data_IF_255085931183
#
_entry.id   IF_255085931183
#
_cell.length_a   1.000
_cell.length_b   1.000
_cell.length_c   1.000
_cell.angle_alpha   90.00
_cell.angle_beta   90.00
_cell.angle_gamma   90.00
#
_symmetry.space_group_name_H-M   'P 1'
#
loop_
_entity.id
_entity.type
_entity.pdbx_description
1 polymer ?
#
# COMPACT_ATOMS: atom_id res chain seq x y z
N UNK A 1 1.48 1.10 -7.25
CA UNK A 1 2.83 0.64 -7.90
C UNK A 1 3.68 0.09 -7.62
N UNK A 2 4.17 -0.14 -6.81
CA UNK A 2 4.74 -1.66 -5.94
C UNK A 2 3.51 -1.84 -5.64
N UNK A 3 3.34 -3.81 -5.69
CA UNK A 3 2.75 -4.39 -5.10
C UNK A 3 2.64 -4.61 -3.28
N UNK A 4 1.03 -4.94 -3.13
CA UNK A 4 0.57 -5.08 -2.16
C UNK A 4 1.29 -6.04 -0.83
N UNK A 5 2.61 -7.07 -1.57
CA UNK A 5 3.23 -8.10 -1.41
C UNK A 5 4.32 -7.08 -0.81
N UNK A 6 4.70 -6.54 -1.51
CA UNK A 6 6.19 -5.50 -1.80
C UNK A 6 5.88 -4.50 -0.42
N UNK A 7 4.82 -4.24 -0.34
CA UNK A 7 4.63 -3.33 0.79
C UNK A 7 4.69 -4.19 2.12
N UNK A 8 3.84 -5.09 2.31
CA UNK A 8 4.22 -6.01 3.10
C UNK A 8 5.39 -6.56 3.33
N UNK A 9 6.07 -6.95 2.85
CA UNK A 9 7.02 -7.23 3.26
C UNK A 9 8.35 -6.08 3.55
N UNK A 10 8.33 -4.56 2.82
CA UNK A 10 9.05 -3.86 3.50
C UNK A 10 8.85 -3.80 5.04
N UNK A 11 7.50 -3.19 5.17
CA UNK A 11 6.59 -3.46 6.38
C UNK A 11 7.15 -4.39 7.36
N UNK A 12 7.58 -5.65 7.42
CA UNK A 12 8.01 -6.68 7.96
C UNK A 12 9.24 -5.84 8.52
N UNK A 13 9.84 -6.13 7.43
CA UNK A 13 11.89 -5.43 7.27
C UNK A 13 11.46 -4.10 8.60
N UNK A 14 10.34 -3.36 9.24
CA UNK A 14 10.32 -2.03 9.57
C UNK A 14 9.77 -2.60 11.14
N UNK A 15 9.41 -3.56 11.38
CA UNK A 15 8.72 -4.07 12.20
C UNK A 15 9.97 -4.76 13.17
N UNK A 16 11.21 -5.49 12.65
CA UNK A 16 12.26 -6.00 13.05
C UNK A 16 13.03 -4.85 13.22
N UNK A 17 12.93 -3.35 12.85
CA UNK A 17 13.90 -2.37 13.49
C UNK A 17 13.04 -1.22 14.51
N UNK A 18 12.29 -1.26 14.38
CA UNK A 18 11.53 0.00 15.14
C UNK A 18 10.41 -0.79 15.50
N UNK A 19 9.75 0.09 16.80
CA UNK A 19 8.83 -0.33 17.52
C UNK A 19 6.90 0.26 17.04
N UNK A 20 6.10 -0.05 17.42
CA UNK A 20 4.92 0.16 16.53
C UNK A 20 3.65 -0.33 17.96
N UNK A 21 3.07 0.40 17.71
CA UNK A 21 1.67 0.28 19.20
C UNK A 21 1.44 -0.68 18.75
N UNK A 22 0.59 -1.04 17.71
CA UNK A 22 -0.10 -2.16 17.38
C UNK A 22 0.03 -2.24 15.77
N UNK A 23 0.98 -3.60 15.85
CA UNK A 23 1.47 -4.06 14.28
C UNK A 23 0.20 -4.81 13.46
N UNK A 24 -0.69 -5.41 13.70
CA UNK A 24 -1.79 -5.78 12.48
C UNK A 24 -2.78 -4.07 12.36
N UNK A 25 -2.64 -2.90 13.35
CA UNK A 25 -2.77 -2.02 12.83
C UNK A 25 -1.76 -1.60 11.35
N UNK A 26 -0.56 -1.45 11.63
CA UNK A 26 0.40 -1.26 11.12
C UNK A 26 0.22 -2.19 9.36
N UNK A 27 0.18 -3.19 9.17
CA UNK A 27 0.08 -4.10 8.32
C UNK A 27 -0.98 -3.86 7.56
N UNK A 28 -2.35 -3.57 8.31
CA UNK A 28 -3.56 -3.67 7.25
C UNK A 28 -3.35 -2.37 6.34
N UNK A 29 -3.00 -1.06 7.71
CA UNK A 29 -2.65 0.58 6.39
C UNK A 29 -1.76 -0.06 5.57
N UNK A 30 -0.79 -0.59 6.18
CA UNK A 30 -0.01 -0.78 4.96
C UNK A 30 0.01 -1.66 3.20
N UNK A 31 -1.31 -2.13 3.55
CA UNK A 31 -1.76 -2.84 1.99
C UNK A 31 -3.35 -1.91 1.81
N UNK A 32 -3.72 -1.30 2.76
CA UNK A 32 -5.08 -0.81 2.53
C UNK A 32 -5.83 0.45 1.79
N UNK A 33 -4.43 1.20 0.49
CA UNK A 33 -4.69 1.30 -0.25
C UNK A 33 -4.84 1.07 -1.48
N UNK A 34 -4.53 -0.54 -1.48
CA UNK A 34 -4.41 -1.58 -2.97
C UNK A 34 -6.04 -1.77 -2.77
N UNK A 35 -7.00 -2.06 -1.55
CA UNK A 35 -8.20 -2.17 -1.29
C UNK A 35 -9.33 -1.34 -2.31
N UNK A 36 -8.16 -0.26 -2.22
CA UNK A 36 -9.69 1.24 -2.06
C UNK A 36 -10.19 1.20 -4.00
N UNK A 37 -10.83 1.79 -3.95
CA UNK A 37 -11.98 2.27 -4.75
C UNK A 37 -11.19 2.54 -5.90
N UNK A 38 -10.48 1.58 -7.58
CA UNK A 38 -10.04 2.60 -8.28
C UNK A 38 -8.31 3.34 -8.20
N UNK A 39 -8.41 4.71 -7.97
CA UNK A 39 -7.18 5.33 -7.49
C UNK A 39 -7.40 6.41 -6.41
N UNK A 40 -8.61 6.00 -6.58
CA UNK A 40 -9.03 6.94 -4.96
C UNK A 40 -8.23 6.55 -3.91
N UNK A 41 -7.86 5.41 -3.52
CA UNK A 41 -7.26 4.79 -2.01
C UNK A 41 -5.89 5.21 -2.36
N UNK A 42 -5.24 5.51 -3.62
CA UNK A 42 -3.81 6.02 -3.32
C UNK A 42 -3.80 7.24 -3.69
N UNK A 43 -4.75 8.31 -3.47
CA UNK A 43 -5.49 9.83 -3.03
C UNK A 43 -5.00 9.78 -5.11
N UNK A 44 -4.51 9.77 -5.50
CA UNK A 44 -4.73 9.50 -6.86
C UNK A 44 -5.66 10.95 -7.87
N UNK A 45 -6.58 10.54 -7.66
CA UNK A 45 -7.65 11.32 -8.10
C UNK A 45 -8.12 12.17 -7.03
N UNK A 46 -8.12 13.50 -7.13
CA UNK A 46 -8.51 14.49 -6.47
C UNK A 46 -8.84 15.96 -6.62
N UNK A 47 -9.64 16.58 -6.18
CA UNK A 47 -10.10 17.29 -5.71
C UNK A 47 -9.01 17.98 -5.47
N UNK A 48 -7.95 17.67 -4.87
CA UNK A 48 -6.83 18.51 -4.35
C UNK A 48 -6.07 18.74 -5.34
N UNK A 49 -5.77 19.40 -6.33
CA UNK A 49 -5.53 20.45 -7.48
C UNK A 49 -3.78 20.13 -7.74
N UNK A 50 -3.19 19.49 -6.51
CA UNK A 50 -1.76 19.41 -6.86
C UNK A 50 -0.91 18.20 -6.59
N UNK A 51 -1.48 16.89 -7.24
CA UNK A 51 -0.82 15.76 -7.74
C UNK A 51 0.39 15.94 -8.18
N UNK A 52 1.51 16.78 -7.77
CA UNK A 52 2.70 16.03 -8.54
C UNK A 52 2.98 14.73 -8.20
N UNK A 53 3.55 13.97 -9.72
CA UNK A 53 3.41 12.20 -9.73
C UNK A 53 4.18 11.74 -8.83
N UNK A 54 3.62 10.80 -7.91
CA UNK A 54 3.57 10.56 -6.65
C UNK A 54 4.58 10.91 -5.27
N UNK A 55 4.08 12.31 -5.34
CA UNK A 55 3.79 12.68 -4.18
C UNK A 55 2.24 12.87 -3.30
N UNK A 56 1.31 12.03 -3.21
CA UNK A 56 0.28 11.90 -2.94
C UNK A 56 0.21 11.63 -1.41
N UNK A 57 1.26 11.31 -0.69
CA UNK A 57 1.55 11.08 0.64
C UNK A 57 1.31 12.70 1.39
N UNK A 58 1.90 13.56 0.77
CA UNK A 58 1.58 15.24 1.41
C UNK A 58 0.55 15.22 1.42
N UNK A 59 -0.36 15.04 0.77
CA UNK A 59 -2.11 15.36 0.34
C UNK A 59 -2.34 14.78 2.32
N UNK A 60 -2.55 13.18 2.22
CA UNK A 60 -2.70 12.66 3.51
C UNK A 60 -2.04 13.04 4.77
N UNK A 61 -0.40 13.23 4.55
CA UNK A 61 -0.03 14.24 5.52
C UNK A 61 -0.66 15.13 6.25
N UNK A 62 -1.40 15.90 5.31
CA UNK A 62 -2.59 17.14 5.48
C UNK A 62 -3.66 16.93 6.16
N UNK A 63 -4.17 15.58 5.63
CA UNK A 63 -5.31 15.39 6.12
C UNK A 63 -5.72 14.56 7.55
N UNK A 64 -4.38 13.54 7.38
CA UNK A 64 -4.76 12.73 8.29
C UNK A 64 -2.95 12.81 9.43
N UNK A 65 -2.79 13.98 9.48
CA UNK A 65 -1.04 14.27 10.35
C UNK A 65 -1.46 13.71 11.56
N UNK A 66 -2.15 14.12 12.07
CA UNK A 66 -1.85 13.71 13.87
C UNK A 66 -2.77 12.14 13.92
N UNK A 67 -3.16 12.36 13.16
CA UNK A 67 -3.59 10.41 13.63
C UNK A 67 -2.64 9.60 12.62
N UNK A 68 -1.56 10.21 12.30
CA UNK A 68 -0.80 9.33 11.82
C UNK A 68 0.67 8.93 12.83
N UNK A 69 0.04 9.89 13.69
CA UNK A 69 1.50 9.69 14.60
C UNK A 69 1.17 8.87 15.87
N UNK A 70 -0.40 9.25 15.57
CA UNK A 70 -0.67 8.27 17.29
C UNK A 70 -1.24 6.71 17.16
N UNK A 71 -1.78 6.38 15.68
CA UNK A 71 -2.63 5.55 15.43
C UNK A 71 -1.74 4.66 14.31
N UNK A 72 -1.40 3.43 14.32
CA UNK A 72 -0.58 2.69 13.17
C UNK A 72 -1.13 2.11 11.58
N UNK A 73 -2.51 2.39 12.00
CA UNK A 73 -2.94 2.21 11.03
C UNK A 73 -2.24 3.65 9.86
N UNK A 74 -3.06 4.52 10.05
CA UNK A 74 -2.73 5.57 9.52
C UNK A 74 -1.33 5.74 9.31
N UNK A 75 -0.01 5.14 10.07
CA UNK A 75 1.25 5.66 9.45
C UNK A 75 1.08 4.65 8.68
N UNK A 76 0.81 3.20 8.64
CA UNK A 76 1.00 2.19 7.54
C UNK A 76 0.71 2.83 6.24
N UNK A 77 -0.62 3.34 6.22
CA UNK A 77 -1.24 3.54 4.75
C UNK A 77 -0.39 5.38 4.33
N UNK A 78 0.26 6.09 5.22
CA UNK A 78 1.15 6.77 5.15
C UNK A 78 2.87 6.25 4.46
N UNK A 79 2.66 5.26 5.26
CA UNK A 79 4.10 4.65 4.85
C UNK A 79 4.02 4.10 3.13
N UNK A 80 3.13 3.11 3.28
CA UNK A 80 2.66 2.96 1.28
C UNK A 80 2.75 3.93 0.67
N UNK A 81 2.07 4.76 0.49
CA UNK A 81 2.16 6.06 -0.17
C UNK A 81 3.91 6.52 -0.56
N UNK A 82 4.50 6.93 0.54
CA UNK A 82 6.15 6.97 0.39
C UNK A 82 6.77 6.01 -0.33
N UNK A 83 6.25 4.94 -0.20
CA UNK A 83 7.27 3.76 -0.43
C UNK A 83 6.41 3.69 -2.01
N UNK A 84 5.72 4.21 -2.55
CA UNK A 84 5.36 4.13 -3.64
C UNK A 84 5.84 5.63 -4.26
N UNK A 85 5.88 6.56 -4.06
CA UNK A 85 6.58 7.69 -4.21
C UNK A 85 8.33 7.09 -4.59
N UNK A 86 8.85 6.41 -3.20
CA UNK A 86 10.42 5.95 -4.29
C UNK A 86 10.40 5.06 -5.06
N UNK A 87 9.09 4.03 -4.77
CA UNK A 87 9.09 3.14 -5.97
C UNK A 87 8.83 3.59 -7.32
N UNK A 88 8.46 4.55 -7.72
CA UNK A 88 8.01 5.57 -8.65
C UNK A 88 9.30 5.52 -9.00
N UNK A 89 9.83 6.94 -8.50
CA UNK A 89 11.03 7.44 -8.89
C UNK A 89 12.21 6.44 -9.00
N UNK A 90 12.41 5.09 -8.73
CA UNK A 90 13.12 4.31 -9.27
C UNK A 90 12.89 3.44 -10.68
N UNK A 91 11.90 3.31 -10.59
CA UNK A 91 11.02 2.62 -11.85
C UNK A 91 11.15 3.69 -13.00
N UNK A 92 10.67 5.13 -12.82
CA UNK A 92 10.24 6.11 -13.67
C UNK A 92 11.94 6.91 -14.07
N UNK A 93 12.18 7.31 -12.70
CA UNK A 93 13.27 8.59 -12.96
C UNK A 93 14.56 7.75 -13.44
N UNK A 94 14.61 7.15 -12.66
CA UNK A 94 16.55 6.11 -12.82
C UNK A 94 16.23 4.60 -13.78
N UNK A 95 15.22 4.41 -13.88
CA UNK A 95 15.37 3.10 -15.16
C UNK A 95 14.26 3.62 -16.32
N UNK A 96 14.00 4.93 -16.44
CA UNK A 96 13.08 5.49 -17.42
C UNK A 96 12.13 4.31 -18.15
N UNK A 97 11.49 3.45 -17.20
CA UNK A 97 10.34 3.07 -17.75
C UNK A 97 9.03 3.44 -18.04
N UNK A 98 8.46 3.52 -18.81
CA UNK A 98 7.26 4.15 -19.50
C UNK A 98 6.22 3.44 -19.02
N UNK A 99 5.31 4.19 -18.51
CA UNK A 99 3.92 3.58 -18.58
C UNK A 99 2.83 3.49 -19.80
N UNK A 100 2.91 4.50 -20.05
CA UNK A 100 2.32 4.68 -22.03
C UNK A 100 2.68 3.78 -22.84
N UNK A 101 4.19 3.32 -22.67
CA UNK A 101 4.24 2.10 -23.44
C UNK A 101 3.36 1.18 -23.97
N UNK A 102 2.88 0.70 -25.30
CA UNK A 102 1.15 -0.42 -24.82
C UNK A 102 2.16 -1.68 -24.51
N UNK A 103 1.77 -2.22 -23.57
CA UNK A 103 1.74 -3.53 -23.06
C UNK A 103 2.63 -3.63 -22.02
N UNK A 104 3.29 -2.38 -21.79
CA UNK A 104 3.87 -2.19 -20.25
C UNK A 104 3.30 -2.45 -19.11
N UNK A 105 2.02 -1.55 -19.18
CA UNK A 105 1.74 -2.29 -17.90
C UNK A 105 1.11 -3.39 -17.38
N UNK A 106 0.55 -4.43 -18.67
CA UNK A 106 0.13 -5.83 -18.27
C UNK A 106 1.31 -6.72 -18.15
N UNK A 107 2.56 -6.22 -19.31
CA UNK A 107 3.86 -7.09 -18.47
C UNK A 107 4.13 -6.58 -17.01
N UNK A 108 4.43 -5.49 -16.30
CA UNK A 108 4.26 -5.12 -14.68
C UNK A 108 3.55 -6.08 -14.30
N UNK A 109 2.39 -6.03 -14.38
CA UNK A 109 0.92 -6.59 -13.71
C UNK A 109 1.63 -8.25 -14.08
N UNK A 110 1.98 -8.72 -14.85
CA UNK A 110 2.46 -10.67 -14.93
C UNK A 110 3.65 -10.69 -14.50
N UNK A 111 4.74 -9.63 -14.34
CA UNK A 111 5.83 -9.60 -13.21
C UNK A 111 5.68 -9.62 -11.96
N UNK A 112 4.22 -8.69 -11.20
CA UNK A 112 3.73 -9.06 -10.17
C UNK A 112 3.35 -10.10 -9.66
N UNK A 113 2.87 -11.20 -10.57
CA UNK A 113 2.15 -12.31 -10.54
C UNK A 113 3.11 -13.57 -10.22
N UNK A 114 4.27 -13.33 -10.86
CA UNK A 114 5.51 -14.27 -10.84
C UNK A 114 6.21 -13.78 -9.29
N UNK A 115 6.86 -12.67 -9.21
CA UNK A 115 7.78 -12.45 -7.73
C UNK A 115 6.95 -12.26 -6.96
N UNK A 116 5.53 -12.30 -6.37
CA UNK A 116 4.90 -11.78 -5.53
C UNK A 116 4.89 -13.18 -4.86
N UNK A 117 5.19 -14.22 -4.96
CA UNK A 117 5.47 -15.45 -4.39
C UNK A 117 6.49 -15.43 -3.76
N UNK A 118 7.74 -15.15 -4.95
CA UNK A 118 9.05 -15.15 -4.21
C UNK A 118 9.27 -14.49 -3.10
N UNK A 119 8.94 -13.05 -2.98
CA UNK A 119 8.95 -11.78 -2.29
C UNK A 119 8.23 -12.38 -0.65
N UNK A 120 7.10 -13.31 -0.80
CA UNK A 120 6.28 -14.07 -0.17
C UNK A 120 7.27 -14.90 0.90
N UNK A 121 7.93 -15.61 0.12
CA UNK A 121 8.67 -16.93 1.16
C UNK A 121 9.76 -16.08 1.57
N UNK A 122 10.68 -15.39 0.70
CA UNK A 122 11.76 -14.92 0.77
C UNK A 122 11.91 -13.76 1.91
N UNK A 123 10.83 -12.92 2.21
CA UNK A 123 10.51 -12.37 3.47
C UNK A 123 9.92 -12.75 4.91
N UNK A 124 9.52 -14.12 4.42
CA UNK A 124 8.89 -14.92 5.65
C UNK A 124 7.35 -14.53 6.11
N UNK A 125 6.97 -13.61 4.86
CA UNK A 125 5.27 -13.66 4.55
C UNK A 125 4.58 -14.26 5.21
N UNK A 126 3.09 -14.24 6.10
CA UNK A 126 1.89 -14.76 6.56
C UNK A 126 1.05 -14.36 6.54
N UNK A 127 -0.18 -14.74 5.74
CA UNK A 127 -1.53 -14.61 6.02
C UNK A 127 -2.17 -13.89 7.27
N UNK A 128 -1.49 -13.39 8.10
CA UNK A 128 -2.29 -13.09 9.11
C UNK A 128 -2.80 -11.50 9.68
N UNK A 129 -2.70 -11.29 8.52
CA UNK A 129 -3.67 -10.08 8.38
C UNK A 129 -5.18 -10.18 8.87
N UNK A 130 -5.62 -9.17 9.52
CA UNK A 130 -6.89 -8.83 10.19
C UNK A 130 -7.63 -7.54 9.94
N UNK A 131 -8.86 -7.54 9.67
CA UNK A 131 -9.37 -6.35 9.64
C UNK A 131 -9.77 -5.51 11.01
N UNK A 132 -9.00 -4.70 11.20
CA UNK A 132 -9.94 -3.72 12.72
C UNK A 132 -11.11 -3.96 12.89
N UNK A 133 -11.54 -4.16 14.24
CA UNK A 133 -12.47 -4.05 14.79
C UNK A 133 -13.20 -2.59 14.60
N UNK A 134 -14.70 -2.46 13.97
CA UNK A 134 -15.12 -1.24 13.75
C UNK A 134 -14.66 -0.48 12.51
N UNK A 135 -14.08 -1.17 11.83
CA UNK A 135 -12.82 -0.66 10.65
C UNK A 135 -14.13 0.43 9.74
N UNK A 136 -15.59 0.17 9.73
CA UNK A 136 -16.64 0.99 9.32
C UNK A 136 -16.42 2.36 9.43
N UNK A 137 -16.28 2.28 10.46
CA UNK A 137 -16.25 3.76 11.67
C UNK A 137 -15.03 4.73 11.31
N UNK A 138 -13.92 4.14 10.37
CA UNK A 138 -12.46 4.75 10.77
C UNK A 138 -12.77 6.08 9.69
N UNK A 139 -11.83 6.81 10.45
CA UNK A 139 -12.23 8.48 9.30
C UNK A 139 -11.33 8.06 7.73
N UNK A 140 -10.72 7.18 8.19
CA UNK A 140 -9.95 6.83 6.73
C UNK A 140 -11.12 6.30 5.44
N UNK A 141 -12.39 6.09 5.51
CA UNK A 141 -13.43 5.48 4.98
C UNK A 141 -13.86 6.62 4.14
N UNK A 142 -13.50 8.17 4.61
CA UNK A 142 -13.91 9.12 3.99
C UNK A 142 -13.20 9.12 2.89
N UNK A 143 -12.09 9.10 2.59
CA UNK A 143 -11.31 8.95 1.20
C UNK A 143 -12.08 8.14 0.01
N UNK A 144 -12.56 6.94 0.59
CA UNK A 144 -13.05 5.90 -0.68
C UNK A 144 -13.85 4.80 -0.10
N UNK A 145 -14.56 3.99 -0.71
CA UNK A 145 -14.41 2.58 0.06
C UNK A 145 -13.71 1.81 -0.55
N UNK A 146 -13.34 0.75 0.50
CA UNK A 146 -12.25 -0.35 0.50
C UNK A 146 -12.97 -1.31 0.77
N UNK A 147 -12.95 -2.17 -0.33
CA UNK A 147 -13.09 -3.75 -0.62
C UNK A 147 -12.37 -4.91 -0.11
N UNK A 148 -12.49 -4.89 1.90
CA UNK A 148 -11.60 -5.22 2.42
C UNK A 148 -11.63 -6.87 2.36
N UNK A 149 -12.81 -7.19 2.42
CA UNK A 149 -13.37 -9.09 2.13
C UNK A 149 -12.04 -9.58 0.65
N UNK A 150 -12.82 -8.88 -0.33
CA UNK A 150 -12.24 -9.29 -1.62
C UNK A 150 -10.48 -9.11 -1.88
N UNK A 151 -10.52 -8.03 -1.13
CA UNK A 151 -8.70 -7.79 -1.02
C UNK A 151 -8.29 -8.78 -0.26
N UNK A 152 -8.70 -8.90 0.53
CA UNK A 152 -7.66 -10.38 1.52
C UNK A 152 -7.47 -11.29 1.09
N UNK A 153 -9.03 -11.85 0.46
CA UNK A 153 -9.33 -12.87 -0.23
C UNK A 153 -8.25 -12.78 -1.35
N UNK A 154 -8.13 -11.96 -2.33
CA UNK A 154 -6.71 -11.81 -3.30
C UNK A 154 -5.51 -11.80 -3.48
N UNK A 155 -5.14 -11.56 -1.61
CA UNK A 155 -3.93 -11.83 -1.11
C UNK A 155 -3.77 -13.57 -1.16
N UNK A 156 -4.11 -14.53 -0.58
CA UNK A 156 -4.19 -15.42 0.05
C UNK A 156 -3.43 -16.68 -0.86
N UNK A 157 -3.31 -16.39 -2.19
CA UNK A 157 -2.86 -16.94 -3.52
C UNK A 157 -0.95 -16.93 -2.90
N UNK A 158 -0.82 -16.10 -2.43
CA UNK A 158 0.65 -15.48 -2.55
C UNK A 158 1.34 -15.80 -1.57
N UNK A 159 0.54 -16.44 -0.40
CA UNK A 159 0.77 -16.41 1.21
C UNK A 159 1.40 -18.42 0.90
N UNK A 160 2.28 -18.56 1.32
CA UNK A 160 2.85 -19.77 1.62
C UNK A 160 2.34 -20.36 2.55
N UNK A 161 1.62 -21.69 3.17
CA UNK A 161 0.82 -22.37 3.89
C UNK A 161 1.81 -23.17 4.68
#
# INVERSE_FOLDING_TARGET
>A
MASSIMHLAVTNELIKKYTFKDINRLKFGAVLPDAGQKQAGHIKTGLWGYNKKGYYFEFFRFKFGDLRKEDDLYLGYYLHLVQDACYRHFVYDIHHWNSHTPGNVEKLHHDYSIINSYVADKYKLHNDLEVPSEFEKEPINEICFYDVNWFMESLDKYFIV
#
